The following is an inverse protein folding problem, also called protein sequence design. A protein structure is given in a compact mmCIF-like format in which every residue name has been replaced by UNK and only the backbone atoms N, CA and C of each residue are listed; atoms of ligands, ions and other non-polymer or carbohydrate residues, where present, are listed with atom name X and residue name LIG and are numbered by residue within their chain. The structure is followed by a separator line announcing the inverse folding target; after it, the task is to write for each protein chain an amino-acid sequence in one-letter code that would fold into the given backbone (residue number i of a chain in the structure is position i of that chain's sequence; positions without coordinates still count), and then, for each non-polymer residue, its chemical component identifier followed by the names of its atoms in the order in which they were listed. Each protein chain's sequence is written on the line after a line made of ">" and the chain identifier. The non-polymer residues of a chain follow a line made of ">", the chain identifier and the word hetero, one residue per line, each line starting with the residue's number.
data_IF_448537226321
#
_entry.id   IF_448537226321
#
_cell.length_a   1.000
_cell.length_b   1.000
_cell.length_c   1.000
_cell.angle_alpha   90.00
_cell.angle_beta   90.00
_cell.angle_gamma   90.00
#
_symmetry.space_group_name_H-M   'P 1'
#
loop_
_entity.id
_entity.type
_entity.pdbx_description
1 polymer ?
#
# COMPACT_ATOMS: atom_id res chain seq x y z
N UNK A 1 -13.54 -43.33 -9.48
CA UNK A 1 -13.52 -43.60 -7.97
C UNK A 1 -12.78 -44.71 -7.90
N UNK A 2 -12.80 -45.90 -8.34
CA UNK A 2 -11.64 -47.04 -8.29
C UNK A 2 -10.68 -46.54 -8.61
N UNK A 3 -10.01 -46.07 -9.45
CA UNK A 3 -8.53 -45.69 -9.89
C UNK A 3 -7.72 -45.04 -9.05
N UNK A 4 -8.83 -43.83 -8.22
CA UNK A 4 -8.59 -43.29 -7.38
C UNK A 4 -8.22 -43.90 -5.73
N UNK A 5 -8.60 -44.42 -5.58
CA UNK A 5 -8.48 -45.57 -4.85
C UNK A 5 -7.49 -46.55 -4.52
N UNK A 6 -7.36 -47.10 -5.79
CA UNK A 6 -6.08 -48.31 -6.10
C UNK A 6 -4.72 -47.06 -5.90
N UNK A 7 -4.46 -46.10 -6.15
CA UNK A 7 -3.56 -45.47 -6.46
C UNK A 7 -3.10 -44.81 -4.91
N UNK A 8 -4.22 -44.67 -3.60
CA UNK A 8 -3.91 -44.15 -2.83
C UNK A 8 -3.77 -45.21 -1.61
N UNK A 9 -3.88 -46.28 -1.99
CA UNK A 9 -3.23 -47.54 -0.63
C UNK A 9 -4.52 -48.05 -0.32
N UNK A 10 -5.89 -47.72 -0.68
CA UNK A 10 -6.66 -48.08 0.46
C UNK A 10 -7.15 -49.56 -0.20
N UNK A 11 -6.37 -50.50 -0.57
CA UNK A 11 -6.40 -51.86 -0.23
C UNK A 11 -6.20 -52.81 0.85
N UNK A 12 -5.13 -51.86 1.57
CA UNK A 12 -4.46 -52.97 3.04
C UNK A 12 -5.30 -52.24 4.03
N UNK A 13 -5.17 -53.83 4.86
CA UNK A 13 -6.03 -54.03 6.29
C UNK A 13 -6.02 -53.42 6.88
N UNK A 14 -5.53 -52.26 7.20
CA UNK A 14 -4.82 -51.30 8.50
C UNK A 14 -4.95 -50.06 7.45
N UNK A 15 -5.37 -48.80 8.07
CA UNK A 15 -5.15 -47.73 7.96
C UNK A 15 -3.61 -46.75 8.09
N UNK A 16 -2.97 -46.59 7.00
CA UNK A 16 -1.56 -45.90 6.99
C UNK A 16 -2.23 -44.35 7.84
N UNK A 17 -1.45 -43.91 8.85
CA UNK A 17 -1.05 -43.18 9.65
C UNK A 17 0.10 -42.42 9.41
N UNK A 18 -0.57 -41.40 8.27
CA UNK A 18 0.63 -40.19 8.23
C UNK A 18 0.63 -39.41 9.60
N UNK A 19 1.81 -39.26 10.05
CA UNK A 19 2.45 -37.99 11.39
C UNK A 19 2.74 -37.18 10.77
N UNK A 20 2.51 -36.25 11.18
CA UNK A 20 3.18 -34.74 10.68
C UNK A 20 4.18 -34.15 11.86
N UNK A 21 5.86 -34.31 11.00
CA UNK A 21 6.38 -33.71 12.36
C UNK A 21 6.10 -32.48 12.76
N UNK A 22 6.47 -31.46 13.96
CA UNK A 22 6.43 -30.81 14.38
C UNK A 22 6.67 -29.75 13.33
N UNK A 23 7.66 -29.75 13.03
CA UNK A 23 8.40 -28.75 11.78
C UNK A 23 7.17 -28.25 10.19
N UNK A 24 6.83 -29.56 10.02
CA UNK A 24 5.99 -29.70 9.03
C UNK A 24 4.33 -29.09 9.57
N UNK A 25 4.31 -29.19 10.80
CA UNK A 25 2.82 -28.84 11.14
C UNK A 25 3.02 -27.29 11.17
N UNK A 26 4.22 -26.87 11.86
CA UNK A 26 4.69 -25.42 11.68
C UNK A 26 4.58 -24.63 10.56
N UNK A 27 5.11 -25.10 9.42
CA UNK A 27 4.94 -24.91 7.89
C UNK A 27 3.73 -24.84 7.27
N UNK A 28 2.25 -25.70 7.79
CA UNK A 28 1.33 -25.75 7.44
C UNK A 28 0.04 -24.82 8.00
N UNK A 29 0.44 -24.32 9.39
CA UNK A 29 -0.57 -23.82 9.92
C UNK A 29 0.00 -22.79 9.58
N UNK A 30 -1.67 -21.57 9.52
CA UNK A 30 -1.41 -20.50 9.58
C UNK A 30 -0.45 -19.52 10.77
N UNK A 31 -0.26 -18.69 10.20
CA UNK A 31 0.39 -17.88 11.46
C UNK A 31 -0.06 -16.99 12.37
N UNK A 32 -1.27 -16.72 11.71
CA UNK A 32 -2.60 -16.08 12.58
C UNK A 32 -3.50 -17.01 13.22
N UNK A 33 -3.75 -16.43 14.52
CA UNK A 33 -4.87 -16.84 15.29
C UNK A 33 -6.37 -16.29 15.20
N UNK A 34 -7.17 -17.10 15.91
CA UNK A 34 -8.59 -16.77 15.83
C UNK A 34 -8.50 -15.15 16.81
N UNK A 35 -7.46 -14.93 17.74
CA UNK A 35 -8.04 -13.48 18.77
C UNK A 35 -6.71 -12.97 17.01
N UNK A 36 -6.35 -12.49 16.57
CA UNK A 36 -6.03 -11.82 15.55
C UNK A 36 -6.95 -11.55 14.11
N UNK A 37 -8.56 -12.13 14.56
CA UNK A 37 -9.46 -11.71 14.00
C UNK A 37 -9.92 -10.47 14.16
N UNK A 38 -10.83 -9.67 13.41
CA UNK A 38 -11.17 -8.10 13.97
C UNK A 38 -12.18 -8.61 14.40
N UNK A 39 -12.59 -7.99 16.05
CA UNK A 39 -13.21 -8.51 16.76
C UNK A 39 -15.02 -7.81 16.49
N UNK A 40 -15.28 -7.16 15.64
CA UNK A 40 -16.14 -6.51 15.39
C UNK A 40 -17.00 -7.93 15.50
N UNK A 41 -18.24 -7.12 16.12
CA UNK A 41 -19.25 -8.39 16.54
C UNK A 41 -20.85 -8.84 15.79
N UNK A 42 -20.57 -7.66 14.73
CA UNK A 42 -21.80 -7.60 13.87
C UNK A 42 -21.49 -7.73 12.50
N UNK A 43 -21.41 -8.68 11.37
CA UNK A 43 -21.41 -8.29 10.19
C UNK A 43 -21.30 -7.32 9.46
N UNK A 44 -22.17 -6.52 10.09
CA UNK A 44 -22.80 -5.06 9.22
C UNK A 44 -21.49 -4.05 9.38
N UNK A 45 -20.63 -4.33 10.44
CA UNK A 45 -19.21 -3.59 10.86
C UNK A 45 -18.19 -3.74 10.15
N UNK A 46 -17.98 -5.41 10.29
CA UNK A 46 -16.95 -5.83 9.48
C UNK A 46 -16.99 -4.78 7.61
N UNK A 47 -18.60 -4.83 7.30
CA UNK A 47 -18.80 -4.35 6.26
C UNK A 47 -18.25 -3.06 5.55
N UNK A 48 -19.04 -2.20 6.63
CA UNK A 48 -18.42 -0.85 6.60
C UNK A 48 -17.06 -0.63 6.87
N UNK A 49 -16.05 -1.31 7.81
CA UNK A 49 -14.85 -0.76 7.74
C UNK A 49 -14.46 -1.23 6.33
N UNK A 50 -14.39 -2.59 5.33
CA UNK A 50 -13.83 -2.95 4.51
C UNK A 50 -14.27 -2.18 3.31
N UNK A 51 -15.52 -1.34 3.51
CA UNK A 51 -15.76 -0.28 2.64
C UNK A 51 -14.76 0.75 3.08
N UNK A 52 -14.84 1.42 3.89
CA UNK A 52 -13.43 2.51 4.52
C UNK A 52 -12.27 2.18 3.94
N UNK A 53 -12.18 0.98 4.31
CA UNK A 53 -10.34 0.57 3.91
C UNK A 53 -10.48 0.82 1.74
N UNK A 54 -11.40 0.21 1.62
CA UNK A 54 -11.63 0.04 -0.15
C UNK A 54 -11.12 1.53 -0.40
N UNK A 55 -12.34 2.22 -0.19
CA UNK A 55 -12.25 3.85 -0.34
C UNK A 55 -10.55 4.42 -0.05
N UNK A 56 -10.41 3.87 1.42
CA UNK A 56 -8.91 5.12 1.83
C UNK A 56 -7.92 4.15 0.61
N UNK A 57 -8.46 3.06 0.36
CA UNK A 57 -7.12 2.57 -0.79
C UNK A 57 -7.31 3.33 -1.88
N UNK A 58 -8.59 3.21 -2.70
CA UNK A 58 -8.41 4.08 -4.03
C UNK A 58 -8.73 5.11 -4.03
N UNK A 59 -8.47 6.20 -2.59
CA UNK A 59 -7.89 7.66 -2.95
C UNK A 59 -6.78 7.57 -2.83
N UNK A 60 -5.86 6.84 -2.24
CA UNK A 60 -4.59 7.03 -2.34
C UNK A 60 -4.01 6.77 -3.48
N UNK A 61 -4.55 5.55 -4.49
CA UNK A 61 -3.84 5.34 -5.16
C UNK A 61 -4.21 6.55 -6.87
N UNK A 62 -5.34 6.85 -5.98
CA UNK A 62 -5.93 8.17 -7.15
C UNK A 62 -4.78 9.13 -6.67
N UNK A 63 -4.23 9.43 -5.49
CA UNK A 63 -3.40 10.39 -5.33
C UNK A 63 -2.32 10.67 -6.07
N UNK A 64 -1.83 9.15 -5.78
CA UNK A 64 -0.20 8.85 -6.84
C UNK A 64 -0.23 9.27 -7.81
N UNK A 65 -1.36 8.59 -8.54
CA UNK A 65 -1.55 8.98 -10.37
C UNK A 65 -2.06 10.46 -10.76
N UNK A 66 -2.29 10.69 -9.90
CA UNK A 66 -2.26 12.58 -10.21
C UNK A 66 -1.06 13.33 -9.94
N UNK A 67 -0.39 12.97 -8.32
CA UNK A 67 0.72 13.77 -8.49
C UNK A 67 1.73 12.97 -9.71
N UNK A 68 1.97 11.70 -9.84
CA UNK A 68 2.84 11.28 -10.84
C UNK A 68 2.47 12.14 -12.07
N UNK A 69 1.18 12.53 -12.83
CA UNK A 69 1.44 13.30 -14.18
C UNK A 69 1.36 14.43 -13.53
N UNK A 70 1.43 15.17 -12.74
CA UNK A 70 1.60 16.84 -12.20
C UNK A 70 2.92 16.63 -12.20
N UNK A 71 4.42 15.79 -11.94
CA UNK A 71 5.57 15.85 -11.75
C UNK A 71 5.40 15.54 -12.83
N UNK A 72 5.36 14.37 -14.45
CA UNK A 72 5.57 14.73 -15.63
C UNK A 72 5.47 15.46 -15.99
N UNK A 73 4.58 16.16 -16.22
CA UNK A 73 3.96 17.47 -16.91
C UNK A 73 4.60 18.89 -16.29
N UNK A 74 5.98 18.38 -15.21
CA UNK A 74 6.28 19.39 -14.49
C UNK A 74 5.45 20.93 -14.04
N UNK A 75 3.99 20.44 -13.64
CA UNK A 75 2.77 21.96 -12.99
C UNK A 75 2.86 21.19 -11.38
N UNK A 76 2.92 22.07 -11.18
CA UNK A 76 2.72 22.73 -9.34
C UNK A 76 1.50 22.66 -8.97
N UNK A 77 1.08 21.35 -8.07
CA UNK A 77 -0.37 21.71 -7.75
C UNK A 77 -0.66 22.70 -6.15
N UNK A 78 -1.95 23.14 -6.19
CA UNK A 78 -2.12 24.20 -5.20
C UNK A 78 -1.50 24.52 -3.72
N UNK A 79 -1.39 22.82 -3.36
CA UNK A 79 -0.60 22.55 -2.05
C UNK A 79 1.07 22.45 -2.11
N UNK A 80 1.27 22.33 -3.24
CA UNK A 80 2.85 22.64 -2.97
C UNK A 80 3.40 23.29 -3.64
N UNK A 81 2.79 24.80 -3.66
CA UNK A 81 3.35 26.12 -4.04
C UNK A 81 3.95 26.95 -3.22
N UNK A 82 4.99 27.04 -3.11
CA UNK A 82 5.67 27.68 -2.04
C UNK A 82 5.88 29.14 -2.58
N UNK A 83 5.32 29.61 -1.55
CA UNK A 83 5.07 31.21 -1.87
C UNK A 83 6.36 32.34 -1.04
N UNK A 84 7.21 31.59 -1.21
CA UNK A 84 8.44 32.77 -0.45
C UNK A 84 8.99 33.80 -1.59
N UNK A 85 9.64 34.60 -0.70
CA UNK A 85 9.95 35.69 -1.53
C UNK A 85 11.50 36.02 -1.37
N UNK A 86 12.85 36.46 -1.74
CA UNK A 86 13.98 36.60 -0.98
C UNK A 86 13.92 38.10 -0.32
N UNK A 87 14.58 37.97 1.12
CA UNK A 87 14.73 39.31 1.79
C UNK A 87 15.75 40.04 1.05
N UNK A 88 16.74 39.65 0.76
CA UNK A 88 17.92 40.17 0.31
C UNK A 88 17.43 39.94 -1.17
N UNK A 89 17.80 40.98 -2.24
CA UNK A 89 17.78 41.18 -3.77
C UNK A 89 16.45 41.25 -4.09
N UNK A 90 15.06 41.35 -3.71
CA UNK A 90 13.74 41.36 -3.69
C UNK A 90 13.68 42.06 -5.20
N UNK A 91 14.37 43.40 -4.96
CA UNK A 91 13.84 44.43 -6.55
C UNK A 91 15.11 43.63 -7.72
N UNK A 92 15.93 43.00 -7.69
CA UNK A 92 16.40 42.16 -8.84
C UNK A 92 15.72 40.91 -9.39
N UNK A 93 15.44 40.93 -10.64
CA UNK A 93 14.30 40.60 -11.00
C UNK A 93 15.08 39.05 -11.47
N UNK A 94 16.58 39.01 -11.72
CA UNK A 94 17.31 38.07 -11.91
C UNK A 94 17.39 36.88 -10.71
N UNK A 95 17.65 37.73 -9.17
CA UNK A 95 17.46 36.98 -7.83
C UNK A 95 16.39 36.37 -7.61
N UNK A 96 15.17 36.57 -8.31
CA UNK A 96 13.79 36.33 -8.14
C UNK A 96 13.78 35.10 -9.10
N UNK A 97 13.84 34.82 -10.33
CA UNK A 97 13.92 34.21 -11.08
C UNK A 97 14.50 32.53 -10.61
N UNK A 98 15.71 33.08 -9.91
CA UNK A 98 16.45 31.70 -9.67
C UNK A 98 16.11 31.49 -8.25
N UNK A 99 15.46 32.52 -7.35
CA UNK A 99 14.52 32.08 -5.89
C UNK A 99 13.70 31.35 -6.40
N UNK A 100 12.52 31.52 -7.45
CA UNK A 100 11.60 31.01 -7.54
C UNK A 100 12.19 29.38 -8.07
N UNK A 101 13.04 29.20 -9.10
CA UNK A 101 13.29 28.38 -9.82
C UNK A 101 13.87 27.39 -8.66
N UNK A 102 14.63 27.76 -7.48
CA UNK A 102 14.56 26.75 -6.58
C UNK A 102 13.68 26.21 -5.63
N UNK A 103 12.35 26.81 -5.36
CA UNK A 103 11.01 26.91 -4.90
C UNK A 103 10.73 25.57 -5.88
N UNK A 104 10.59 25.78 -7.28
CA UNK A 104 9.63 24.94 -7.96
C UNK A 104 10.07 23.88 -7.92
N UNK A 105 11.75 23.64 -7.70
CA UNK A 105 12.53 22.19 -7.64
C UNK A 105 12.03 21.70 -6.46
N UNK A 106 12.15 22.40 -5.60
CA UNK A 106 11.72 21.79 -4.06
C UNK A 106 9.64 21.28 -3.81
N UNK A 107 9.48 22.26 -4.73
CA UNK A 107 7.74 21.53 -4.45
C UNK A 107 8.02 20.42 -5.44
N UNK A 108 8.43 20.43 -7.02
CA UNK A 108 8.67 18.68 -7.39
C UNK A 108 8.86 17.93 -6.81
N UNK A 109 10.14 18.00 -5.69
CA UNK A 109 10.81 16.81 -5.09
C UNK A 109 9.98 16.97 -3.68
N UNK A 110 9.37 17.81 -3.72
CA UNK A 110 8.39 17.44 -2.08
C UNK A 110 7.01 16.24 -2.58
N UNK A 111 7.11 16.54 -3.97
CA UNK A 111 5.50 15.55 -4.49
C UNK A 111 6.29 14.23 -4.74
N UNK A 112 7.17 13.78 -4.79
CA UNK A 112 8.15 12.92 -5.04
C UNK A 112 7.71 11.95 -3.58
N UNK A 113 8.59 12.84 -2.54
CA UNK A 113 8.09 12.60 -1.42
C UNK A 113 6.75 11.91 -0.35
N UNK A 114 5.70 12.54 -1.00
CA UNK A 114 4.47 11.90 -0.86
C UNK A 114 3.56 10.98 -1.55
N UNK A 115 4.55 10.61 -3.09
CA UNK A 115 4.24 9.52 -3.63
C UNK A 115 5.20 8.18 -3.44
N UNK A 116 5.84 8.80 -2.29
CA UNK A 116 6.78 7.52 -1.97
C UNK A 116 6.00 6.69 -0.82
N UNK A 117 5.40 7.83 0.29
CA UNK A 117 4.55 7.68 1.59
C UNK A 117 3.07 6.58 1.70
#
# INVERSE_FOLDING_TARGET
>A
MEEFLSRAGALVDHAEVLQFSEAEAAAILWPQSDSDLPISSEPRDIVRDLQKLKQRQIDLELHAIYLSDYYRMKKIPRGFRIKNVPTIGRNNPEVCRKWIGILNKCSLDLMLVVIEE
#
